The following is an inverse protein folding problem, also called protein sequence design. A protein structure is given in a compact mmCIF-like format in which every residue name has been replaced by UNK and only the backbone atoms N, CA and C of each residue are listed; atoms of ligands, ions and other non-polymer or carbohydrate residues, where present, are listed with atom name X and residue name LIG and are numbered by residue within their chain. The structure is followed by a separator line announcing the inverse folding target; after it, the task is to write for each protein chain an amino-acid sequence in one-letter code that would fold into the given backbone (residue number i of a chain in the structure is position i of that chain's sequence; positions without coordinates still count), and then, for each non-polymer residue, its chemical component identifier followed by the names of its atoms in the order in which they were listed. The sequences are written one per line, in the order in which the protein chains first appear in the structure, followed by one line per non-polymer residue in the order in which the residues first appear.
data_IF_344482144050
#
_entry.id   IF_344482144050
#
_cell.length_a   1.000
_cell.length_b   1.000
_cell.length_c   1.000
_cell.angle_alpha   90.00
_cell.angle_beta   90.00
_cell.angle_gamma   90.00
#
_symmetry.space_group_name_H-M   'P 1'
#
loop_
_entity.id
_entity.type
_entity.pdbx_description
1 polymer ?
#
# COMPACT_ATOMS: atom_id res chain seq x y z
N UNK A 1 15.55 10.37 9.87
CA UNK A 1 15.44 11.42 9.25
C UNK A 1 14.53 11.40 8.25
N UNK A 2 13.20 12.39 8.40
CA UNK A 2 12.54 12.43 6.91
C UNK A 2 13.50 11.23 5.36
N UNK A 3 14.73 11.84 5.48
CA UNK A 3 15.34 11.45 4.04
C UNK A 3 15.78 9.57 4.30
N UNK A 4 15.95 9.25 5.50
CA UNK A 4 16.14 8.13 5.56
C UNK A 4 15.17 7.43 5.34
N UNK A 5 13.95 7.30 5.66
CA UNK A 5 12.72 6.99 5.43
C UNK A 5 12.45 6.55 3.93
N UNK A 6 12.85 7.78 3.63
CA UNK A 6 12.61 7.96 1.85
C UNK A 6 13.34 6.90 0.67
N UNK A 7 14.77 7.21 1.67
CA UNK A 7 15.81 6.38 0.55
C UNK A 7 15.56 4.68 0.64
N UNK A 8 15.08 4.42 2.42
CA UNK A 8 15.01 3.07 2.32
C UNK A 8 13.61 2.33 1.44
N UNK A 9 12.28 3.36 1.45
CA UNK A 9 11.26 3.00 0.55
C UNK A 9 11.82 3.17 -1.34
N UNK A 10 12.76 3.82 -1.46
CA UNK A 10 12.76 4.33 -3.07
C UNK A 10 13.46 3.06 -2.98
N UNK A 11 14.57 2.05 -2.22
CA UNK A 11 15.05 0.93 -1.98
C UNK A 11 13.93 -0.41 -2.30
N UNK A 12 13.14 -0.50 -1.62
CA UNK A 12 11.97 -1.44 -1.80
C UNK A 12 11.24 -1.12 -3.12
N UNK A 13 11.15 0.02 -3.47
CA UNK A 13 10.46 0.27 -4.70
C UNK A 13 10.82 -0.24 -6.14
N UNK A 14 12.66 0.04 -6.06
CA UNK A 14 13.65 -0.47 -7.04
C UNK A 14 13.11 -2.03 -7.25
N UNK A 15 13.72 -2.69 -6.14
CA UNK A 15 13.39 -3.90 -5.83
C UNK A 15 11.59 -4.74 -6.03
N UNK A 16 10.86 -4.32 -6.12
CA UNK A 16 9.38 -4.25 -6.26
C UNK A 16 8.79 -4.81 -5.24
N UNK A 17 9.19 -3.91 -4.45
CA UNK A 17 9.07 -4.97 -3.01
C UNK A 17 7.30 -3.92 -2.87
N UNK A 18 7.34 -2.37 -2.96
CA UNK A 18 6.50 -1.53 -2.88
C UNK A 18 6.07 -0.66 -4.03
N UNK A 19 4.69 -0.28 -4.10
CA UNK A 19 4.63 0.64 -5.64
C UNK A 19 5.40 2.11 -5.25
N UNK A 20 5.27 2.88 -6.01
CA UNK A 20 6.08 4.01 -6.06
C UNK A 20 5.91 5.11 -4.76
N UNK A 21 6.84 5.20 -4.02
CA UNK A 21 7.42 5.88 -2.99
C UNK A 21 6.98 7.50 -2.87
N UNK A 22 6.94 8.38 -3.89
CA UNK A 22 6.75 9.70 -3.90
C UNK A 22 5.43 9.91 -4.23
N UNK A 23 4.43 9.59 -3.26
CA UNK A 23 3.07 9.95 -4.06
C UNK A 23 1.96 10.81 -2.64
N UNK A 24 1.65 11.44 -3.03
CA UNK A 24 0.77 12.21 -2.18
C UNK A 24 -0.65 11.56 -2.07
N UNK A 25 -1.18 10.11 -2.29
CA UNK A 25 -2.46 10.14 -2.54
C UNK A 25 -2.27 8.82 -1.30
N UNK A 26 -3.58 8.97 -0.57
CA UNK A 26 -3.46 7.83 -0.03
C UNK A 26 -4.94 6.84 -0.07
N UNK A 27 -4.98 6.70 -1.34
CA UNK A 27 -6.18 6.03 -1.90
C UNK A 27 -5.56 4.93 -3.19
N UNK A 28 -6.00 3.58 -3.39
CA UNK A 28 -6.37 3.04 -4.60
C UNK A 28 -7.18 3.33 -5.09
N UNK A 29 -7.08 2.81 -6.83
CA UNK A 29 -8.15 2.53 -7.52
C UNK A 29 -8.83 1.82 -7.03
N UNK A 30 -10.32 2.10 -7.80
CA UNK A 30 -11.36 0.85 -7.63
C UNK A 30 -11.32 -0.70 -8.45
N UNK A 31 -10.25 -0.65 -9.18
CA UNK A 31 -9.90 -2.00 -10.07
C UNK A 31 -8.86 -2.92 -9.02
N UNK A 32 -8.45 -1.84 -7.73
CA UNK A 32 -7.31 -3.18 -6.76
C UNK A 32 -8.23 -3.34 -5.84
N UNK A 33 -9.50 -3.46 -5.89
CA UNK A 33 -10.18 -4.05 -4.76
C UNK A 33 -9.80 -5.03 -4.36
N UNK A 34 -9.83 -6.46 -5.75
CA UNK A 34 -10.21 -7.52 -5.22
C UNK A 34 -8.47 -8.34 -4.82
N UNK A 35 -7.31 -7.50 -4.96
CA UNK A 35 -6.16 -7.51 -4.25
C UNK A 35 -6.08 -7.06 -2.96
N UNK A 36 -6.82 -5.84 -2.55
CA UNK A 36 -6.34 -5.68 -0.96
C UNK A 36 -6.30 -6.82 0.14
N UNK A 37 -7.11 -7.61 -0.13
CA UNK A 37 -7.02 -8.80 0.80
C UNK A 37 -5.98 -9.19 1.07
N UNK A 38 -5.21 -9.90 -0.41
CA UNK A 38 -3.82 -10.40 -0.27
C UNK A 38 -2.57 -9.68 0.10
N UNK A 39 -3.00 -8.23 0.14
CA UNK A 39 -1.55 -7.69 0.13
C UNK A 39 -1.64 -7.30 1.58
N UNK A 40 -3.10 -7.56 2.51
CA UNK A 40 -2.73 -7.42 4.09
C UNK A 40 -2.55 -8.64 4.50
N UNK A 41 -3.38 -9.98 3.97
CA UNK A 41 -2.35 -11.08 4.78
C UNK A 41 -1.11 -11.51 4.37
N UNK A 42 -0.06 -10.93 3.52
CA UNK A 42 0.85 -10.94 3.06
C UNK A 42 1.82 -10.03 4.42
N UNK A 43 1.28 -8.86 4.27
CA UNK A 43 1.86 -7.82 5.09
C UNK A 43 1.56 -8.25 7.20
N UNK A 44 0.73 -8.42 7.29
CA UNK A 44 0.11 -9.41 8.81
C UNK A 44 1.49 -10.40 9.08
N UNK A 45 1.46 -11.30 7.81
CA UNK A 45 2.76 -12.17 7.63
C UNK A 45 4.39 -11.76 7.81
N UNK A 46 4.37 -11.05 7.04
CA UNK A 46 5.33 -10.17 7.59
C UNK A 46 6.27 -9.97 8.55
N UNK A 47 4.87 -9.20 8.97
CA UNK A 47 5.25 -8.69 10.40
C UNK A 47 4.96 -9.42 11.55
N UNK A 48 4.74 -10.76 11.55
CA UNK A 48 4.56 -11.84 12.40
C UNK A 48 2.99 -11.32 13.39
N UNK A 49 1.92 -10.93 11.97
CA UNK A 49 0.60 -10.25 13.37
C UNK A 49 -0.14 -11.20 12.65
N UNK A 50 -1.08 -11.38 13.73
CA UNK A 50 -2.63 -11.36 13.14
C UNK A 50 -3.19 -11.05 12.20
N UNK A 51 -4.01 -11.90 11.16
CA UNK A 51 -4.61 -11.36 10.20
C UNK A 51 -5.58 -10.91 10.59
N UNK A 52 -6.63 -9.64 10.32
CA UNK A 52 -7.45 -9.00 10.88
C UNK A 52 -8.80 -9.60 10.31
N UNK A 53 -9.95 -9.87 11.36
CA UNK A 53 -11.31 -10.54 10.83
C UNK A 53 -12.53 -9.60 9.23
N UNK A 54 -11.66 -8.59 9.38
CA UNK A 54 -12.43 -8.06 8.22
C UNK A 54 -11.77 -6.52 7.53
N UNK A 55 -11.83 -7.07 6.69
CA UNK A 55 -10.74 -6.24 5.81
C UNK A 55 -12.01 -5.52 5.33
N UNK A 56 -11.56 -4.02 4.77
CA UNK A 56 -12.72 -2.97 3.99
C UNK A 56 -12.24 -2.29 3.56
N UNK A 57 -11.73 -3.07 1.82
CA UNK A 57 -11.28 -2.46 1.12
C UNK A 57 -11.88 -1.57 0.50
N UNK A 58 -13.25 -1.36 0.63
CA UNK A 58 -13.90 0.12 0.11
C UNK A 58 -13.16 1.52 1.39
N UNK A 59 -12.89 0.92 2.09
CA UNK A 59 -12.20 1.85 3.44
C UNK A 59 -10.82 2.90 2.01
N UNK A 60 -10.02 2.37 1.49
CA UNK A 60 -8.89 2.53 0.76
C UNK A 60 -9.15 2.88 -0.62
N UNK A 61 -9.74 2.16 -1.34
CA UNK A 61 -9.91 2.37 -2.39
C UNK A 61 -10.64 3.03 -3.19
N UNK A 62 -11.22 4.17 -3.74
CA UNK A 62 -11.54 5.18 -4.22
C UNK A 62 -10.85 6.11 -5.37
N UNK A 63 -11.54 5.67 -6.91
CA UNK A 63 -10.49 6.12 -7.99
C UNK A 63 -10.45 7.64 -7.71
N UNK A 64 -11.52 8.15 -7.23
CA UNK A 64 -11.29 10.00 -7.18
C UNK A 64 -10.83 10.61 -6.56
N UNK A 65 -10.29 9.74 -5.87
CA UNK A 65 -9.12 10.48 -4.59
C UNK A 65 -7.58 10.37 -4.75
N UNK A 66 -7.56 9.38 -6.24
CA UNK A 66 -6.02 9.12 -6.66
C UNK A 66 -5.68 10.09 -6.95
N UNK A 67 -4.29 10.76 -6.96
CA UNK A 67 -3.44 11.75 -7.49
C UNK A 67 -2.68 11.11 -8.74
N UNK A 68 -1.90 11.67 -9.56
CA UNK A 68 -0.75 11.12 -10.37
C UNK A 68 -0.11 9.59 -9.95
N UNK A 69 -0.23 9.41 -8.71
CA UNK A 69 0.27 8.40 -8.24
C UNK A 69 -0.51 7.71 -6.98
N UNK A 70 -0.70 6.20 -6.92
CA UNK A 70 -1.35 5.37 -5.80
C UNK A 70 -0.50 5.37 -5.17
#
# INVERSE_FOLDING_TARGET
TAQQTLDYLQSLYERKLCTYPRTDSRFLTDDMTDSVQAVVLCAAGIIDADAPVVINAAQVCDTKKVSDHH
#
